data_IF_377469155782
#
_entry.id   IF_377469155782
#
_cell.length_a   1.000
_cell.length_b   1.000
_cell.length_c   1.000
_cell.angle_alpha   90.00
_cell.angle_beta   90.00
_cell.angle_gamma   90.00
#
_symmetry.space_group_name_H-M   'P 1'
#
loop_
_entity.id
_entity.type
_entity.pdbx_description
1 polymer ?
#
# COMPACT_ATOMS: atom_id res chain seq x y z
N UNK A 1 43.59 -26.31 -26.76
CA UNK A 1 44.16 -25.32 -24.98
C UNK A 1 43.38 -23.68 -26.08
N UNK A 2 42.92 -23.00 -25.68
CA UNK A 2 42.21 -22.57 -24.45
C UNK A 2 41.44 -21.53 -24.70
N UNK A 3 40.22 -21.84 -23.79
CA UNK A 3 38.70 -20.90 -23.58
C UNK A 3 39.24 -19.56 -23.22
N UNK A 4 38.34 -18.25 -23.54
CA UNK A 4 38.19 -17.59 -23.17
C UNK A 4 36.46 -16.86 -23.52
N UNK A 5 35.72 -16.93 -22.77
CA UNK A 5 34.44 -16.82 -22.00
C UNK A 5 33.81 -15.53 -23.04
N UNK A 6 33.12 -15.16 -23.52
CA UNK A 6 31.87 -13.70 -23.71
C UNK A 6 30.67 -14.05 -22.79
N UNK A 7 30.53 -13.60 -21.69
CA UNK A 7 29.62 -13.57 -20.75
C UNK A 7 29.13 -12.57 -21.27
N UNK A 8 28.08 -12.64 -22.14
CA UNK A 8 26.68 -11.81 -22.32
C UNK A 8 26.18 -12.05 -21.16
N UNK A 9 26.24 -10.81 -20.25
CA UNK A 9 25.23 -10.58 -18.98
C UNK A 9 24.18 -9.92 -19.64
N UNK A 10 23.24 -10.60 -19.85
CA UNK A 10 21.34 -10.35 -20.20
C UNK A 10 20.89 -10.03 -19.32
N UNK A 11 20.81 -8.24 -18.89
CA UNK A 11 20.01 -7.79 -17.95
C UNK A 11 18.58 -7.93 -18.25
N UNK A 12 17.96 -8.74 -17.77
CA UNK A 12 16.76 -9.09 -17.52
C UNK A 12 16.04 -7.56 -17.02
N UNK A 13 15.95 -6.67 -17.46
CA UNK A 13 15.29 -5.71 -17.27
C UNK A 13 13.86 -6.16 -17.68
N UNK A 14 13.34 -6.66 -16.04
CA UNK A 14 12.08 -7.11 -16.33
C UNK A 14 10.92 -5.46 -16.20
N UNK A 15 10.94 -4.94 -17.70
CA UNK A 15 10.23 -4.17 -17.81
C UNK A 15 8.40 -4.83 -17.13
N UNK A 16 8.01 -4.23 -16.04
CA UNK A 16 6.84 -4.17 -15.68
C UNK A 16 6.29 -3.31 -16.57
N UNK A 17 5.48 -4.18 -17.32
CA UNK A 17 4.05 -3.76 -18.44
C UNK A 17 3.55 -3.39 -17.24
N UNK A 18 2.28 -2.32 -17.13
CA UNK A 18 1.42 -1.83 -16.23
C UNK A 18 0.35 -3.11 -16.62
N UNK A 19 0.58 -4.55 -15.68
CA UNK A 19 -0.43 -5.31 -15.74
C UNK A 19 -1.65 -4.52 -15.65
N UNK A 20 -2.80 -4.56 -16.28
CA UNK A 20 -4.25 -3.79 -15.71
C UNK A 20 -4.18 -4.49 -14.33
N UNK A 21 -4.66 -3.78 -13.28
CA UNK A 21 -4.26 -3.86 -11.94
C UNK A 21 -5.12 -5.26 -11.75
N UNK A 22 -4.17 -5.95 -11.30
CA UNK A 22 -4.55 -7.44 -11.55
C UNK A 22 -4.89 -7.67 -9.44
N UNK A 23 -6.10 -7.47 -9.04
CA UNK A 23 -6.87 -7.70 -7.99
C UNK A 23 -6.80 -8.83 -8.24
N UNK A 24 -6.47 -9.23 -6.45
CA UNK A 24 -5.77 -10.35 -6.24
C UNK A 24 -7.75 -11.46 -6.31
N UNK A 25 -7.22 -12.76 -6.83
CA UNK A 25 -8.00 -13.95 -7.55
C UNK A 25 -9.20 -14.01 -6.30
N UNK A 26 -10.08 -13.50 -6.24
CA UNK A 26 -11.37 -14.06 -5.05
C UNK A 26 -12.08 -15.20 -5.37
N UNK A 27 -11.99 -16.30 -4.23
CA UNK A 27 -12.76 -17.22 -4.22
C UNK A 27 -13.73 -17.58 -2.49
N UNK A 28 -14.60 -17.90 -2.54
CA UNK A 28 -15.76 -17.57 -1.42
C UNK A 28 -16.35 -19.06 -1.48
N UNK A 29 -16.17 -19.89 -0.15
CA UNK A 29 -16.77 -21.62 -0.18
C UNK A 29 -17.47 -21.06 0.98
N UNK A 30 -18.89 -20.90 1.48
CA UNK A 30 -19.54 -21.25 2.47
C UNK A 30 -20.65 -22.31 2.98
N UNK A 31 -20.75 -22.80 3.63
CA UNK A 31 -21.42 -24.41 3.96
C UNK A 31 -22.69 -23.33 4.78
N UNK A 32 -23.95 -24.37 4.92
CA UNK A 32 -24.86 -24.17 5.64
C UNK A 32 -25.69 -25.54 6.40
N UNK A 33 -26.36 -25.50 7.19
CA UNK A 33 -26.84 -25.85 8.10
C UNK A 33 -28.16 -26.83 7.09
N UNK A 34 -28.89 -28.05 7.48
CA UNK A 34 -30.26 -28.26 7.01
C UNK A 34 -31.11 -27.92 7.99
N UNK A 35 -31.14 -26.39 8.10
CA UNK A 35 -32.42 -25.55 8.74
C UNK A 35 -33.20 -24.82 8.22
N UNK A 36 -33.44 -24.98 6.75
CA UNK A 36 -34.56 -25.33 6.66
C UNK A 36 -35.71 -26.45 5.48
N UNK A 37 -37.03 -26.56 5.64
CA UNK A 37 -37.89 -27.15 5.20
C UNK A 37 -37.87 -27.74 4.04
N UNK A 38 -37.28 -26.07 3.14
CA UNK A 38 -37.40 -26.29 1.84
C UNK A 38 -36.64 -27.17 1.24
N UNK A 39 -37.62 -27.64 -0.54
CA UNK A 39 -36.36 -28.48 -1.28
C UNK A 39 -35.04 -27.53 -2.14
N UNK A 40 -34.87 -26.43 -1.60
CA UNK A 40 -34.16 -25.21 -1.95
C UNK A 40 -33.44 -24.89 -1.21
N UNK A 41 -33.22 -25.63 0.23
CA UNK A 41 -32.17 -25.47 1.60
C UNK A 41 -31.28 -25.17 1.13
N UNK A 42 -30.24 -24.33 0.95
CA UNK A 42 -29.28 -24.17 0.75
C UNK A 42 -27.77 -25.57 1.54
N UNK A 43 -26.83 -26.00 1.01
CA UNK A 43 -25.90 -26.23 1.61
C UNK A 43 -24.55 -26.15 1.39
N UNK A 44 -24.43 -25.57 0.30
CA UNK A 44 -23.08 -24.79 0.17
C UNK A 44 -23.27 -23.89 -1.18
N UNK A 45 -22.44 -22.44 -0.70
CA UNK A 45 -21.95 -21.33 -1.74
C UNK A 45 -20.75 -21.56 -2.13
N UNK A 46 -20.48 -21.55 -3.64
CA UNK A 46 -19.43 -21.51 -3.95
C UNK A 46 -19.37 -19.96 -5.06
N UNK A 47 -18.15 -19.11 -4.52
CA UNK A 47 -18.32 -18.01 -5.49
C UNK A 47 -16.65 -18.00 -6.29
N UNK A 48 -16.11 -17.80 -7.29
CA UNK A 48 -15.39 -17.46 -7.56
C UNK A 48 -15.02 -16.33 -8.47
N UNK A 49 -14.11 -15.37 -8.85
CA UNK A 49 -13.75 -14.76 -9.71
C UNK A 49 -13.06 -14.64 -10.81
N UNK A 50 -13.20 -14.56 -12.15
CA UNK A 50 -12.13 -14.38 -12.91
C UNK A 50 -12.53 -13.33 -14.00
N UNK A 51 -11.58 -12.57 -14.30
CA UNK A 51 -11.57 -11.08 -14.93
C UNK A 51 -12.86 -10.52 -14.36
N UNK A 52 -13.99 -10.18 -15.32
CA UNK A 52 -14.95 -9.18 -15.00
C UNK A 52 -16.08 -10.07 -14.54
N UNK A 53 -16.01 -11.64 -14.42
CA UNK A 53 -16.88 -12.46 -14.18
C UNK A 53 -16.90 -13.04 -12.67
N UNK A 54 -18.03 -13.31 -12.20
CA UNK A 54 -18.56 -14.03 -10.85
C UNK A 54 -19.33 -14.91 -11.33
N UNK A 55 -18.60 -16.28 -10.95
CA UNK A 55 -19.22 -17.34 -11.15
C UNK A 55 -19.75 -18.20 -9.67
N UNK A 56 -20.86 -18.55 -9.78
CA UNK A 56 -21.69 -19.32 -8.72
C UNK A 56 -22.02 -20.26 -8.89
N UNK A 57 -21.89 -21.23 -7.89
CA UNK A 57 -22.23 -22.80 -7.30
C UNK A 57 -22.87 -22.65 -6.13
N UNK A 58 -24.29 -22.93 -6.55
CA UNK A 58 -25.21 -23.11 -5.21
C UNK A 58 -25.72 -24.67 -5.39
N UNK A 59 -25.28 -25.23 -3.89
CA UNK A 59 -25.64 -26.54 -4.05
C UNK A 59 -27.04 -26.77 -2.57
N UNK A 60 -27.69 -27.53 -2.91
CA UNK A 60 -29.03 -27.64 -2.09
C UNK A 60 -28.62 -28.94 -1.36
N UNK A 61 -29.35 -29.02 0.08
CA UNK A 61 -29.43 -30.60 0.94
C UNK A 61 -29.91 -31.70 -0.02
N UNK A 62 -31.04 -31.31 -0.66
CA UNK A 62 -31.90 -31.73 -1.47
C UNK A 62 -32.16 -32.25 -2.52
N UNK A 63 -32.38 -32.97 -3.93
CA UNK A 63 -32.77 -32.78 -5.02
C UNK A 63 -33.53 -32.01 -5.77
N UNK A 64 -33.56 -31.33 -6.80
CA UNK A 64 -35.25 -30.61 -7.00
C UNK A 64 -34.55 -30.71 -8.95
N UNK A 65 -36.06 -30.45 -9.06
CA UNK A 65 -36.28 -30.34 -10.32
C UNK A 65 -36.03 -29.06 -11.00
N UNK A 66 -35.43 -28.54 -11.85
CA UNK A 66 -35.22 -26.88 -12.80
C UNK A 66 -36.46 -26.51 -12.83
N UNK A 67 -37.80 -26.97 -13.47
CA UNK A 67 -39.08 -26.51 -13.62
C UNK A 67 -39.65 -26.44 -12.60
N UNK A 68 -39.36 -26.94 -11.17
CA UNK A 68 -39.74 -26.34 -9.71
C UNK A 68 -39.30 -24.59 -9.50
N UNK A 69 -38.73 -23.98 -10.20
CA UNK A 69 -37.81 -22.72 -10.30
C UNK A 69 -39.57 -21.68 -10.57
N UNK A 70 -39.94 -20.68 -10.35
CA UNK A 70 -40.85 -20.50 -10.34
C UNK A 70 -41.19 -18.79 -9.86
N UNK A 71 -40.49 -17.91 -10.80
CA UNK A 71 -40.55 -16.52 -9.94
C UNK A 71 -41.79 -15.75 -9.31
N UNK A 72 -43.12 -16.25 -10.06
CA UNK A 72 -44.25 -15.74 -9.35
C UNK A 72 -44.82 -16.78 -8.62
N UNK A 73 -44.47 -18.12 -8.41
CA UNK A 73 -44.90 -19.09 -7.49
C UNK A 73 -43.78 -18.81 -5.70
N UNK A 74 -42.76 -17.97 -5.90
CA UNK A 74 -42.21 -17.62 -5.21
C UNK A 74 -41.10 -18.89 -4.49
N UNK A 75 -40.70 -19.75 -5.84
CA UNK A 75 -39.83 -20.79 -5.73
C UNK A 75 -38.64 -20.01 -6.46
N UNK A 76 -37.24 -19.72 -6.07
CA UNK A 76 -36.12 -19.46 -6.87
C UNK A 76 -34.65 -18.96 -5.91
N UNK A 77 -33.97 -19.26 -6.38
CA UNK A 77 -33.00 -18.34 -5.97
C UNK A 77 -32.77 -16.96 -6.37
N UNK A 78 -31.93 -16.47 -5.31
CA UNK A 78 -31.56 -14.35 -5.14
C UNK A 78 -30.04 -14.50 -4.96
N UNK A 79 -29.47 -13.69 -5.84
CA UNK A 79 -28.32 -13.32 -5.19
C UNK A 79 -28.19 -12.20 -4.95
N UNK A 80 -28.05 -11.46 -3.85
CA UNK A 80 -28.02 -9.70 -3.61
C UNK A 80 -26.58 -9.68 -3.66
N UNK A 81 -26.14 -8.30 -4.25
CA UNK A 81 -24.92 -6.83 -3.64
C UNK A 81 -25.50 -5.95 -3.46
N UNK A 82 -24.63 -5.54 -2.60
CA UNK A 82 -24.46 -4.01 -2.37
C UNK A 82 -23.03 -3.29 -1.92
N UNK A 83 -23.19 -2.64 -2.97
CA UNK A 83 -21.59 -1.55 -2.97
C UNK A 83 -21.94 -0.35 -2.85
N UNK A 84 -22.61 0.11 -2.18
CA UNK A 84 -22.88 1.56 -1.34
C UNK A 84 -22.30 1.08 0.35
N UNK A 85 -22.06 -0.23 0.55
CA UNK A 85 -21.81 -0.58 1.93
C UNK A 85 -22.66 0.49 2.94
N UNK A 86 -23.72 1.06 2.87
CA UNK A 86 -24.13 2.30 4.07
C UNK A 86 -24.22 1.95 5.26
N UNK A 87 -23.95 2.26 6.34
CA UNK A 87 -24.06 1.40 7.54
C UNK A 87 -25.38 1.08 8.43
N UNK A 88 -26.49 1.95 8.00
CA UNK A 88 -27.59 1.98 8.46
C UNK A 88 -28.41 1.03 8.09
N UNK A 89 -28.99 0.49 6.82
CA UNK A 89 -29.65 -0.33 6.06
C UNK A 89 -29.12 -1.43 5.78
N UNK A 90 -28.28 -2.35 6.05
CA UNK A 90 -28.35 -3.41 5.35
C UNK A 90 -28.83 -4.59 5.07
N UNK A 91 -29.90 -4.17 5.20
CA UNK A 91 -31.24 -5.45 4.35
C UNK A 91 -31.20 -4.91 3.01
N UNK A 92 -31.09 -3.59 2.21
CA UNK A 92 -31.17 -3.48 0.95
C UNK A 92 -30.03 -3.68 0.04
N UNK A 93 -30.58 -4.60 -0.73
CA UNK A 93 -29.29 -4.99 -1.79
C UNK A 93 -29.60 -4.04 -3.05
N UNK A 94 -28.64 -3.29 -3.61
CA UNK A 94 -28.69 -2.65 -4.74
C UNK A 94 -29.05 -3.43 -6.09
N UNK A 95 -28.40 -4.28 -6.04
CA UNK A 95 -28.74 -5.18 -7.35
C UNK A 95 -29.14 -6.86 -6.80
N UNK A 96 -30.10 -7.44 -7.23
CA UNK A 96 -30.73 -8.39 -6.83
C UNK A 96 -30.82 -9.76 -8.45
N UNK A 97 -30.15 -10.67 -8.21
CA UNK A 97 -30.26 -11.71 -9.18
C UNK A 97 -31.03 -13.15 -9.24
N UNK A 98 -31.87 -13.12 -9.38
CA UNK A 98 -33.32 -14.09 -9.27
C UNK A 98 -32.68 -15.03 -10.76
N UNK A 99 -32.72 -16.56 -10.11
CA UNK A 99 -32.37 -17.43 -10.56
C UNK A 99 -33.92 -18.02 -11.06
N UNK A 100 -34.09 -18.80 -12.10
CA UNK A 100 -35.52 -19.60 -12.70
C UNK A 100 -35.76 -20.45 -13.73
N UNK A 101 -37.09 -21.08 -13.49
CA UNK A 101 -37.02 -21.44 -15.05
C UNK A 101 -38.12 -20.90 -15.85
N UNK A 102 -37.71 -20.62 -17.10
CA UNK A 102 -38.67 -20.15 -17.95
C UNK A 102 -38.18 -21.03 -19.60
N UNK A 103 -39.11 -22.15 -19.84
CA UNK A 103 -38.57 -22.75 -20.68
C UNK A 103 -36.83 -23.07 -20.53
N UNK A 104 -36.01 -23.01 -19.70
CA UNK A 104 -34.77 -23.11 -19.58
C UNK A 104 -34.65 -22.29 -17.99
N UNK A 105 -33.55 -23.04 -17.93
CA UNK A 105 -33.25 -22.15 -16.38
C UNK A 105 -32.64 -21.33 -17.08
N UNK A 106 -32.72 -20.05 -16.23
CA UNK A 106 -31.84 -18.79 -16.56
C UNK A 106 -31.95 -17.62 -15.31
N UNK A 107 -31.17 -16.60 -15.60
CA UNK A 107 -30.98 -15.66 -14.44
C UNK A 107 -31.87 -14.46 -14.65
N UNK A 108 -32.23 -13.47 -14.08
CA UNK A 108 -32.38 -11.86 -14.50
C UNK A 108 -31.64 -11.07 -13.37
N UNK A 109 -30.62 -9.93 -13.53
CA UNK A 109 -30.40 -9.28 -12.60
C UNK A 109 -31.43 -7.91 -12.77
N UNK A 110 -31.66 -7.00 -11.39
CA UNK A 110 -32.53 -6.03 -10.97
C UNK A 110 -31.79 -5.45 -10.24
N UNK A 111 -32.27 -3.80 -10.24
CA UNK A 111 -31.56 -3.20 -9.25
C UNK A 111 -32.85 -3.18 -7.50
N UNK A 112 -32.75 -4.52 -7.37
CA UNK A 112 -33.77 -4.98 -6.40
C UNK A 112 -35.09 -4.16 -6.26
N UNK A 113 -35.17 -3.24 -6.85
CA UNK A 113 -36.78 -2.87 -7.24
C UNK A 113 -37.27 -3.31 -8.82
N UNK A 114 -37.64 -2.54 -9.81
CA UNK A 114 -37.95 -3.07 -10.96
C UNK A 114 -37.42 -3.00 -12.20
N UNK A 115 -36.28 -2.35 -12.04
CA UNK A 115 -35.72 -2.08 -13.55
C UNK A 115 -34.82 -3.14 -13.80
N UNK A 116 -34.89 -3.75 -15.09
CA UNK A 116 -33.87 -4.82 -15.43
C UNK A 116 -32.28 -4.25 -15.72
N UNK A 117 -30.83 -4.81 -15.12
CA UNK A 117 -30.15 -4.52 -15.65
C UNK A 117 -28.89 -5.59 -16.44
N UNK A 118 -29.51 -6.90 -16.29
CA UNK A 118 -28.93 -7.78 -17.09
C UNK A 118 -29.86 -9.10 -16.92
N UNK A 119 -29.35 -10.34 -17.55
CA UNK A 119 -29.79 -11.34 -17.91
C UNK A 119 -28.64 -12.41 -18.40
N UNK A 120 -29.15 -13.58 -18.12
CA UNK A 120 -28.42 -14.46 -18.74
C UNK A 120 -28.72 -16.34 -18.55
N UNK A 121 -28.14 -17.22 -18.95
CA UNK A 121 -28.09 -18.32 -18.79
C UNK A 121 -27.89 -19.03 -17.39
N UNK A 122 -28.53 -20.01 -16.98
CA UNK A 122 -28.38 -20.22 -15.69
C UNK A 122 -27.92 -22.28 -16.19
N UNK A 123 -27.32 -22.75 -15.56
CA UNK A 123 -27.14 -24.74 -15.57
C UNK A 123 -27.70 -25.20 -14.62
N UNK A 124 -27.85 -26.57 -14.57
CA UNK A 124 -28.11 -27.56 -13.32
C UNK A 124 -27.53 -28.65 -13.82
N UNK A 125 -25.91 -28.74 -13.49
CA UNK A 125 -24.92 -29.94 -13.46
C UNK A 125 -25.18 -30.69 -12.81
N UNK A 126 -25.60 -30.96 -12.11
CA UNK A 126 -26.51 -32.01 -10.69
C UNK A 126 -27.92 -31.80 -10.25
N UNK A 127 -28.02 -32.94 -9.86
CA UNK A 127 -29.60 -33.07 -9.00
C UNK A 127 -29.38 -31.82 -7.98
N UNK A 128 -28.50 -31.34 -7.64
CA UNK A 128 -28.61 -30.80 -6.72
C UNK A 128 -27.91 -29.27 -6.97
N UNK A 129 -27.26 -28.91 -8.00
CA UNK A 129 -26.43 -27.92 -8.00
C UNK A 129 -27.09 -26.84 -9.18
N UNK A 130 -27.31 -25.46 -9.08
CA UNK A 130 -27.25 -24.48 -9.43
C UNK A 130 -25.78 -24.11 -10.51
N UNK A 131 -25.50 -23.66 -11.38
CA UNK A 131 -24.35 -22.76 -12.04
C UNK A 131 -24.64 -21.51 -12.61
N UNK A 132 -24.00 -20.42 -12.85
CA UNK A 132 -24.54 -19.01 -13.33
C UNK A 132 -23.08 -18.30 -13.00
N UNK A 133 -22.77 -17.90 -14.37
CA UNK A 133 -21.91 -16.81 -14.24
C UNK A 133 -22.66 -15.37 -14.87
N UNK A 134 -21.74 -14.10 -13.97
CA UNK A 134 -22.54 -12.66 -14.00
C UNK A 134 -21.92 -11.98 -14.04
N UNK A 135 -21.88 -11.36 -15.22
CA UNK A 135 -20.49 -9.87 -15.29
C UNK A 135 -20.82 -9.08 -14.36
N UNK A 136 -19.70 -8.15 -14.10
CA UNK A 136 -19.80 -7.69 -12.85
C UNK A 136 -20.04 -5.94 -13.12
N UNK A 137 -19.46 -5.88 -14.90
CA UNK A 137 -19.69 -4.42 -15.68
C UNK A 137 -21.05 -4.66 -16.29
N UNK A 138 -22.12 -5.69 -16.27
CA UNK A 138 -23.33 -5.38 -16.46
C UNK A 138 -24.25 -4.86 -14.67
N UNK A 139 -23.62 -5.77 -14.24
CA UNK A 139 -24.07 -4.98 -12.37
C UNK A 139 -23.81 -3.75 -12.33
N UNK A 140 -22.80 -2.92 -12.70
CA UNK A 140 -21.66 -1.89 -12.71
C UNK A 140 -21.43 -2.04 -11.08
N UNK A 141 -20.71 -3.09 -10.74
CA UNK A 141 -19.88 -3.11 -9.70
C UNK A 141 -18.22 -3.54 -9.52
N UNK A 142 -18.39 -3.76 -11.56
CA UNK A 142 -16.27 -3.70 -11.56
C UNK A 142 -15.65 -2.89 -11.01
N UNK A 143 -14.93 -3.52 -10.04
CA UNK A 143 -13.78 -2.91 -9.25
C UNK A 143 -14.09 -1.95 -8.47
N UNK A 144 -15.83 -2.36 -7.37
CA UNK A 144 -16.27 -1.56 -6.57
C UNK A 144 -16.29 -2.44 -5.31
N UNK A 145 -16.01 -2.46 -4.30
CA UNK A 145 -16.42 -3.20 -2.78
C UNK A 145 -17.66 -3.28 -2.36
N UNK A 146 -18.12 -4.92 -2.86
CA UNK A 146 -19.30 -4.80 -2.45
C UNK A 146 -19.77 -6.19 -1.45
N UNK A 147 -20.70 -6.25 -0.88
CA UNK A 147 -21.11 -7.20 -0.04
C UNK A 147 -22.15 -8.15 -0.98
N UNK A 148 -22.12 -9.28 -0.76
CA UNK A 148 -23.05 -10.10 -1.33
C UNK A 148 -23.67 -11.21 -0.28
N UNK A 149 -25.14 -11.87 -1.05
CA UNK A 149 -25.64 -13.15 -0.17
C UNK A 149 -25.77 -13.79 -1.16
N UNK A 150 -26.31 -15.34 -0.65
CA UNK A 150 -27.51 -16.20 -1.98
C UNK A 150 -28.26 -16.26 -1.02
N UNK A 151 -29.80 -16.13 -1.74
CA UNK A 151 -31.19 -16.53 -0.64
C UNK A 151 -31.52 -17.56 -1.53
N UNK A 152 -32.24 -18.58 -1.02
CA UNK A 152 -33.24 -19.56 -1.85
C UNK A 152 -34.73 -19.08 -1.52
N UNK A 153 -36.16 -19.20 -1.66
CA UNK A 153 -36.98 -18.94 -1.25
C UNK A 153 -38.21 -20.28 -1.90
N UNK A 154 -38.94 -20.57 -0.80
CA UNK A 154 -39.75 -21.69 -1.64
C UNK A 154 -41.20 -21.36 -0.82
N UNK A 155 -42.27 -21.19 -1.88
CA UNK A 155 -43.60 -21.21 -1.47
C UNK A 155 -44.11 -22.78 -1.94
N UNK A 156 -45.04 -23.93 -1.14
CA UNK A 156 -45.51 -24.51 -1.42
C UNK A 156 -44.99 -26.00 -0.58
N UNK A 157 -45.73 -27.08 -0.61
CA UNK A 157 -45.06 -28.41 0.32
C UNK A 157 -43.57 -28.20 0.30
N UNK A 158 -43.08 -28.41 1.58
CA UNK A 158 -44.15 -28.57 2.85
C UNK A 158 -43.84 -26.91 3.52
N UNK A 159 -43.89 -25.94 2.94
CA UNK A 159 -43.61 -24.79 3.54
C UNK A 159 -44.61 -23.89 2.99
N UNK A 160 -46.00 -23.84 3.36
CA UNK A 160 -47.17 -23.35 2.73
C UNK A 160 -46.71 -21.67 3.24
N UNK A 161 -46.16 -21.27 3.94
CA UNK A 161 -45.85 -20.12 4.38
C UNK A 161 -44.77 -18.87 3.78
N UNK A 162 -44.05 -20.01 2.87
CA UNK A 162 -42.59 -19.65 2.33
C UNK A 162 -41.55 -19.86 3.18
N UNK A 163 -41.08 -21.12 2.66
CA UNK A 163 -39.48 -20.99 3.76
C UNK A 163 -38.57 -20.05 2.64
N UNK A 164 -37.77 -19.50 3.50
CA UNK A 164 -36.63 -18.43 3.18
C UNK A 164 -35.29 -18.94 3.66
N UNK A 165 -34.29 -18.96 2.84
CA UNK A 165 -32.80 -19.81 3.67
C UNK A 165 -32.09 -18.66 2.85
N UNK A 166 -30.81 -18.39 3.29
CA UNK A 166 -29.88 -17.48 3.28
C UNK A 166 -28.35 -17.70 3.73
N UNK A 167 -27.35 -17.55 2.71
CA UNK A 167 -26.12 -17.85 2.93
C UNK A 167 -25.60 -16.38 2.71
N UNK A 168 -24.76 -16.02 3.56
CA UNK A 168 -24.44 -15.93 4.92
C UNK A 168 -25.83 -15.71 6.09
N UNK A 169 -26.37 -16.95 6.88
CA UNK A 169 -27.61 -16.80 7.55
C UNK A 169 -27.22 -15.36 8.31
N UNK A 170 -26.46 -15.22 8.79
CA UNK A 170 -26.11 -13.69 9.90
C UNK A 170 -25.39 -12.75 8.77
N UNK A 171 -25.59 -11.50 9.84
CA UNK A 171 -24.26 -10.23 9.23
C UNK A 171 -22.91 -10.81 9.71
N UNK A 172 -22.05 -10.55 9.28
CA UNK A 172 -22.09 -9.79 7.94
C UNK A 172 -22.06 -10.34 6.78
N UNK A 173 -22.26 -9.99 6.07
CA UNK A 173 -22.93 -10.46 4.36
C UNK A 173 -21.51 -11.06 3.71
N UNK A 174 -21.07 -11.39 2.84
CA UNK A 174 -19.81 -11.63 1.81
C UNK A 174 -19.23 -10.56 1.59
N UNK A 175 -18.03 -10.13 2.05
CA UNK A 175 -17.30 -9.24 1.27
C UNK A 175 -16.56 -9.60 -0.21
N UNK A 176 -16.65 -9.04 -0.99
CA UNK A 176 -15.54 -8.87 -1.86
C UNK A 176 -14.92 -7.07 -2.11
N UNK A 177 -13.47 -7.10 -1.66
CA UNK A 177 -12.76 -6.18 -1.25
C UNK A 177 -12.07 -6.11 -2.44
N UNK A 178 -11.93 -4.72 -3.31
CA UNK A 178 -11.00 -4.60 -4.12
C UNK A 178 -10.15 -3.25 -3.69
N UNK A 179 -10.57 -2.57 -2.39
CA UNK A 179 -9.52 -1.61 -2.00
C UNK A 179 -8.53 -2.03 -1.58
N UNK A 180 -6.72 -2.12 -1.84
CA UNK A 180 -5.63 -2.79 -0.95
C UNK A 180 -5.96 -1.32 0.70
N UNK A 181 -4.98 -1.92 0.92
CA UNK A 181 -4.08 -1.12 2.41
C UNK A 181 -3.72 -0.01 1.76
N UNK A 182 -4.27 1.24 2.94
CA UNK A 182 -3.75 2.08 2.89
C UNK A 182 -2.70 2.51 3.96
N UNK A 183 -1.58 3.15 3.36
CA UNK A 183 -0.18 3.64 4.17
C UNK A 183 -0.14 4.90 4.26
N UNK A 184 0.42 5.05 5.39
CA UNK A 184 0.97 6.91 5.77
C UNK A 184 2.52 6.50 6.16
N UNK A 185 3.26 7.07 5.54
CA UNK A 185 4.74 6.78 5.81
C UNK A 185 5.01 8.06 5.94
N UNK A 186 5.77 9.15 6.97
CA UNK A 186 6.12 10.04 6.69
C UNK A 186 7.80 10.34 7.58
N UNK A 187 8.54 9.31 7.04
CA UNK A 187 10.23 9.29 8.33
C UNK A 187 10.70 10.74 8.31
N UNK A 188 11.76 11.57 8.85
CA UNK A 188 12.36 12.19 8.70
C UNK A 188 13.30 12.32 7.82
N UNK A 189 13.53 13.09 6.68
CA UNK A 189 14.76 13.22 5.97
C UNK A 189 16.33 13.37 6.40
N UNK A 190 16.26 13.96 7.61
CA UNK A 190 17.62 13.86 8.00
C UNK A 190 17.16 13.66 9.53
N UNK A 191 18.26 12.37 9.86
CA UNK A 191 17.40 12.18 11.20
C UNK A 191 17.67 13.02 12.56
N UNK A 192 18.64 13.79 12.60
CA UNK A 192 18.74 14.99 13.71
C UNK A 192 17.32 16.07 13.74
N UNK A 193 16.14 15.84 12.90
CA UNK A 193 15.15 16.12 13.15
C UNK A 193 14.08 15.32 14.23
N UNK A 194 14.45 14.23 15.02
CA UNK A 194 13.91 13.45 15.51
C UNK A 194 15.11 12.52 16.68
N UNK A 195 16.44 12.53 16.05
CA UNK A 195 17.22 12.07 17.27
C UNK A 195 18.22 12.31 16.94
N UNK A 196 19.10 11.92 18.19
CA UNK A 196 20.49 12.95 18.84
C UNK A 196 21.16 11.75 18.43
N UNK A 197 21.23 10.16 18.19
CA UNK A 197 22.31 9.16 17.83
C UNK A 197 21.83 8.59 16.76
N UNK A 198 22.31 7.73 16.05
CA UNK A 198 22.38 6.69 14.38
C UNK A 198 21.05 6.35 14.90
N UNK A 199 20.25 5.59 15.96
CA UNK A 199 19.47 5.03 16.09
C UNK A 199 18.34 6.22 16.50
N UNK A 200 16.87 5.91 15.17
CA UNK A 200 16.15 6.62 14.96
C UNK A 200 14.27 6.16 14.74
N UNK A 201 13.97 6.79 15.44
CA UNK A 201 12.32 6.27 15.02
C UNK A 201 11.59 6.39 13.64
N UNK A 202 11.26 5.19 13.19
CA UNK A 202 10.88 5.14 11.87
C UNK A 202 8.91 4.72 12.24
N UNK A 203 7.96 6.11 11.90
CA UNK A 203 6.72 6.02 12.12
C UNK A 203 5.81 5.73 10.81
N UNK A 204 4.81 5.35 11.11
CA UNK A 204 3.92 4.83 10.07
C UNK A 204 2.75 4.15 10.05
N UNK A 205 1.54 4.61 9.82
CA UNK A 205 0.40 3.89 10.19
C UNK A 205 0.21 3.13 8.87
N UNK A 206 -0.63 2.00 9.00
CA UNK A 206 -1.90 0.97 8.18
C UNK A 206 -2.62 0.56 8.42
N UNK A 207 -3.84 1.26 7.50
CA UNK A 207 -5.38 1.02 7.98
C UNK A 207 -5.96 0.36 6.44
N UNK A 208 -7.21 -0.08 6.80
CA UNK A 208 -7.93 -0.80 6.04
C UNK A 208 -9.31 -0.51 6.05
N UNK A 209 -9.64 0.27 6.23
CA UNK A 209 -10.67 0.89 6.53
C UNK A 209 -12.33 0.40 5.49
N UNK A 210 -13.33 -0.50 6.33
CA UNK A 210 -13.84 -0.85 5.49
C UNK A 210 -14.02 -2.30 4.51
N UNK A 211 -12.44 -2.47 4.22
CA UNK A 211 -11.79 -3.65 3.78
C UNK A 211 -11.83 -4.67 4.48
N UNK A 212 -10.99 -5.82 3.63
CA UNK A 212 -11.11 -7.16 4.26
C UNK A 212 -10.28 -7.13 5.42
N UNK A 213 -9.42 -6.31 6.18
CA UNK A 213 -8.53 -6.68 7.52
C UNK A 213 -7.02 -7.00 6.46
N UNK A 214 -6.22 -6.07 7.29
CA UNK A 214 -4.78 -6.04 6.69
C UNK A 214 -4.63 -7.44 7.53
N UNK A 215 -3.39 -8.17 6.37
CA UNK A 215 -2.95 -9.43 6.73
C UNK A 215 -1.87 -9.68 7.01
N UNK A 216 -0.64 -8.73 5.98
CA UNK A 216 0.62 -8.49 6.26
C UNK A 216 1.14 -7.35 5.83
N UNK A 217 2.20 -6.99 6.43
CA UNK A 217 2.73 -5.71 6.03
C UNK A 217 4.52 -5.62 6.06
N UNK A 218 5.15 -5.11 5.10
CA UNK A 218 6.64 -5.48 5.48
C UNK A 218 7.00 -3.80 4.88
N UNK A 219 8.04 -3.43 5.60
CA UNK A 219 8.97 -2.22 5.75
C UNK A 219 9.99 -2.87 5.56
N UNK A 220 10.44 -2.05 3.81
CA UNK A 220 11.90 -2.18 3.23
C UNK A 220 12.69 -1.47 3.46
N UNK A 221 14.47 -1.70 3.58
CA UNK A 221 15.10 -0.76 3.74
C UNK A 221 16.82 -1.05 3.19
N UNK A 222 17.02 -0.39 2.37
CA UNK A 222 18.35 -0.17 1.43
C UNK A 222 19.29 0.84 1.78
N UNK A 223 20.36 0.27 2.11
CA UNK A 223 21.60 1.03 2.18
C UNK A 223 22.21 1.73 0.89
N UNK A 224 22.10 3.11 0.40
CA UNK A 224 21.98 3.37 -0.86
C UNK A 224 23.81 3.18 -1.22
N UNK A 225 23.95 2.71 -2.41
CA UNK A 225 25.51 2.73 -2.73
C UNK A 225 26.06 1.49 -1.90
N UNK A 226 25.18 1.16 -1.75
CA UNK A 226 26.22 -0.76 -1.32
C UNK A 226 25.36 -1.68 -0.97
N UNK A 227 24.14 -2.15 -1.44
CA UNK A 227 23.36 -3.36 -1.51
C UNK A 227 21.72 -2.83 -1.77
N UNK A 228 20.81 -4.25 -1.91
CA UNK A 228 19.78 -4.13 -2.46
C UNK A 228 18.55 -3.93 -1.48
N UNK A 229 17.41 -3.82 -1.77
CA UNK A 229 16.27 -3.98 -0.82
C UNK A 229 16.19 -5.27 -0.07
N UNK A 230 15.95 -4.77 1.86
CA UNK A 230 15.66 -5.66 2.39
C UNK A 230 14.70 -5.50 3.48
N UNK A 231 14.37 -6.79 4.27
CA UNK A 231 13.11 -6.45 4.87
C UNK A 231 13.71 -6.10 6.18
N UNK A 232 13.11 -5.10 6.44
CA UNK A 232 13.56 -4.56 7.60
C UNK A 232 12.63 -4.47 9.20
N UNK A 233 11.53 -4.93 8.82
CA UNK A 233 10.45 -5.31 9.79
C UNK A 233 9.37 -5.79 8.64
N UNK A 234 8.23 -6.66 9.58
CA UNK A 234 6.91 -6.93 9.06
C UNK A 234 6.10 -7.25 10.29
N UNK A 235 4.95 -7.01 9.75
CA UNK A 235 3.65 -7.21 10.70
C UNK A 235 2.54 -7.73 10.17
N UNK A 236 1.70 -8.31 10.55
CA UNK A 236 0.32 -9.20 10.25
C UNK A 236 -1.56 -8.13 10.88
N UNK A 237 -0.85 -6.83 11.41
CA UNK A 237 -1.90 -6.23 11.48
C UNK A 237 -1.93 -4.53 11.16
N UNK A 238 -2.98 -3.94 11.29
CA UNK A 238 -3.39 -2.69 10.81
C UNK A 238 -2.75 -1.75 12.11
N UNK A 239 -2.97 -0.63 11.84
CA UNK A 239 -2.21 0.56 13.28
C UNK A 239 -1.56 1.29 12.95
N UNK A 240 -1.10 2.20 13.82
CA UNK A 240 -0.23 3.11 14.08
C UNK A 240 1.53 1.94 14.49
N UNK A 241 2.56 1.77 13.86
CA UNK A 241 3.83 1.27 14.24
C UNK A 241 5.22 2.38 14.19
N UNK A 242 5.74 2.21 15.95
CA UNK A 242 6.84 2.95 15.56
C UNK A 242 7.96 2.06 15.80
N UNK A 243 8.73 1.79 15.21
CA UNK A 243 10.46 1.12 15.04
C UNK A 243 11.63 2.19 15.37
N UNK A 244 12.21 1.12 15.96
CA UNK A 244 13.82 1.70 16.18
C UNK A 244 14.42 0.87 14.94
N UNK A 245 15.25 1.87 14.16
CA UNK A 245 15.94 1.73 13.08
C UNK A 245 17.56 2.41 13.56
N UNK A 246 18.50 1.36 13.73
CA UNK A 246 19.92 1.34 14.22
C UNK A 246 20.89 1.50 12.51
N UNK A 247 20.98 3.08 12.46
CA UNK A 247 21.30 3.33 10.90
C UNK A 247 23.46 3.63 11.19
N UNK A 248 24.45 3.43 10.03
CA UNK A 248 25.07 3.68 9.64
C UNK A 248 25.67 5.49 9.92
N UNK A 249 26.49 5.93 10.76
CA UNK A 249 26.82 7.32 10.31
C UNK A 249 27.61 7.83 9.10
N UNK A 250 26.88 8.98 8.14
CA UNK A 250 27.38 8.92 6.81
C UNK A 250 26.50 8.30 6.03
N UNK A 251 25.59 7.25 6.40
CA UNK A 251 24.85 6.44 5.49
C UNK A 251 23.69 7.44 4.89
N UNK A 252 22.57 7.03 3.89
CA UNK A 252 21.50 6.78 3.67
C UNK A 252 20.89 6.08 3.32
N UNK A 253 19.93 5.81 3.74
CA UNK A 253 18.97 4.68 3.50
C UNK A 253 17.77 5.02 2.97
N UNK A 254 17.36 4.31 1.96
CA UNK A 254 15.91 4.03 1.18
C UNK A 254 15.01 3.48 1.60
N UNK A 255 13.45 3.54 2.11
CA UNK A 255 12.61 3.20 2.64
C UNK A 255 11.54 3.43 1.87
N UNK A 256 11.15 1.76 1.61
CA UNK A 256 9.29 1.99 1.43
C UNK A 256 8.28 0.91 2.06
N UNK A 257 7.35 0.50 2.13
CA UNK A 257 6.37 -0.46 2.88
C UNK A 257 5.54 -1.15 1.85
N UNK A 258 5.02 -2.04 1.55
CA UNK A 258 4.25 -2.77 1.36
C UNK A 258 3.12 -3.07 2.37
N UNK A 259 1.92 -3.12 1.65
CA UNK A 259 1.04 -3.85 2.72
C UNK A 259 -0.21 -4.83 1.93
N UNK A 260 -0.60 -5.74 2.54
CA UNK A 260 -1.88 -6.59 1.32
C UNK A 260 -2.61 -6.93 2.61
N UNK A 261 -3.43 -6.90 1.98
CA UNK A 261 -4.99 -7.42 2.66
C UNK A 261 -5.53 -8.93 3.02
N UNK A 262 -6.70 -9.12 3.57
CA UNK A 262 -7.10 -10.34 3.79
C UNK A 262 -7.57 -11.74 2.41
N UNK A 263 -7.86 -10.43 1.35
CA UNK A 263 -8.08 -10.76 0.25
C UNK A 263 -6.99 -10.81 -0.88
N UNK A 264 -5.64 -10.38 -0.92
CA UNK A 264 -4.83 -10.22 -1.58
C UNK A 264 -4.74 -9.04 -2.10
N UNK A 265 -4.85 -8.08 -1.89
CA UNK A 265 -5.22 -6.75 -2.85
C UNK A 265 -4.02 -6.30 -2.07
N UNK A 266 -2.85 -5.27 -2.50
CA UNK A 266 -1.70 -4.94 -1.89
C UNK A 266 -1.58 -3.37 -2.40
N UNK A 267 -0.69 -2.57 -1.61
CA UNK A 267 -0.30 -1.32 -1.98
C UNK A 267 0.87 -1.23 -1.68
N UNK A 268 1.86 -0.02 -2.26
CA UNK A 268 3.27 -0.01 -2.24
C UNK A 268 3.34 1.18 -1.71
N UNK A 269 4.01 2.05 -0.52
CA UNK A 269 3.44 3.52 0.05
C UNK A 269 5.19 3.97 -0.47
N UNK A 270 5.12 5.54 -0.71
CA UNK A 270 6.01 6.40 -1.39
C UNK A 270 7.66 5.59 -0.81
N UNK A 271 8.41 5.71 -1.98
CA UNK A 271 9.92 5.70 -1.43
C UNK A 271 10.03 7.05 -0.43
N UNK A 272 10.81 6.87 0.29
CA UNK A 272 11.59 7.94 1.32
C UNK A 272 13.00 7.66 1.56
N UNK A 273 13.76 8.72 1.81
CA UNK A 273 15.34 9.14 1.87
C UNK A 273 15.13 9.32 3.02
N UNK A 274 16.27 8.94 4.07
CA UNK A 274 16.41 9.26 5.74
C UNK A 274 18.41 9.27 5.71
N UNK A 275 18.54 10.61 5.48
CA UNK A 275 20.51 10.37 6.02
C UNK A 275 20.38 10.31 7.78
N UNK A 276 21.56 9.82 7.91
CA UNK A 276 22.54 9.34 8.81
C UNK A 276 23.53 10.64 8.71
N UNK A 277 23.79 11.52 9.13
CA UNK A 277 24.88 12.46 9.50
C UNK A 277 26.21 11.44 9.80
N UNK A 278 27.56 12.51 10.18
CA UNK A 278 28.27 11.96 10.40
C UNK A 278 28.31 12.79 11.81
N UNK A 279 29.09 12.42 13.14
CA UNK A 279 29.03 12.71 14.09
C UNK A 279 30.42 13.86 13.88
N UNK A 280 30.45 14.76 14.06
CA UNK A 280 32.11 15.70 13.54
C UNK A 280 33.44 15.02 14.76
N UNK A 281 33.02 14.20 15.06
CA UNK A 281 34.57 13.56 16.31
C UNK A 281 34.66 12.25 15.88
N UNK A 282 33.76 11.98 14.70
CA UNK A 282 33.81 10.53 13.90
C UNK A 282 34.26 10.38 12.46
N UNK A 283 34.02 11.94 12.06
CA UNK A 283 34.33 11.94 10.57
C UNK A 283 35.85 11.60 10.53
N UNK A 284 36.03 10.69 8.91
CA UNK A 284 37.54 10.69 9.19
C UNK A 284 38.36 11.94 8.31
N UNK A 285 39.67 11.89 9.02
CA UNK A 285 40.17 12.81 8.43
C UNK A 285 39.90 14.30 8.46
N UNK A 286 38.98 14.27 9.93
CA UNK A 286 38.73 15.91 10.08
C UNK A 286 39.46 16.70 10.91
N UNK A 287 39.44 18.11 10.14
CA UNK A 287 40.43 18.72 11.12
C UNK A 287 39.74 20.35 11.41
N UNK A 288 40.06 21.18 12.41
CA UNK A 288 39.50 22.06 12.42
C UNK A 288 40.16 23.26 12.67
N UNK A 289 40.76 24.68 11.70
CA UNK A 289 41.24 25.70 11.93
C UNK A 289 41.10 26.32 13.10
N UNK A 290 41.79 26.32 14.63
CA UNK A 290 40.80 27.46 15.23
C UNK A 290 41.03 26.50 17.40
N UNK A 291 40.55 26.99 18.02
CA UNK A 291 40.36 26.73 19.26
C UNK A 291 39.14 25.90 19.75
N UNK A 292 38.92 24.81 19.35
CA UNK A 292 38.04 23.91 19.84
C UNK A 292 37.59 23.10 20.99
N UNK A 293 36.41 23.68 21.76
CA UNK A 293 36.26 22.89 22.77
C UNK A 293 35.06 22.39 22.57
N UNK A 294 35.15 20.97 23.11
CA UNK A 294 34.10 20.32 23.12
C UNK A 294 32.93 20.49 24.55
N UNK A 295 31.32 20.54 24.38
CA UNK A 295 30.66 20.75 25.38
C UNK A 295 29.81 19.66 25.11
N UNK A 296 29.06 19.39 26.68
CA UNK A 296 28.16 18.44 26.45
C UNK A 296 26.85 19.22 26.13
N UNK A 297 26.14 18.25 25.37
CA UNK A 297 24.59 18.85 24.74
C UNK A 297 23.51 17.48 24.11
N UNK A 298 22.77 17.19 25.51
CA UNK A 298 22.04 16.44 24.96
C UNK A 298 21.04 16.16 23.75
N UNK A 299 20.89 17.04 23.52
CA UNK A 299 20.22 17.41 22.24
C UNK A 299 20.70 17.92 20.87
N UNK A 300 22.15 17.78 21.11
CA UNK A 300 23.25 17.71 19.93
C UNK A 300 22.99 16.43 19.20
N UNK A 301 23.74 15.83 17.60
CA UNK A 301 23.65 14.72 17.28
C UNK A 301 25.14 14.14 17.81
N UNK A 302 25.08 13.09 18.44
CA UNK A 302 26.44 12.09 19.32
C UNK A 302 26.09 13.29 21.00
N UNK A 303 25.76 14.06 21.03
CA UNK A 303 25.47 14.28 22.28
C UNK A 303 26.65 15.61 23.34
N UNK A 304 27.09 16.27 21.87
CA UNK A 304 28.50 16.93 22.34
C UNK A 304 28.31 17.98 20.83
N UNK A 305 29.14 19.26 21.03
CA UNK A 305 28.65 20.53 20.34
C UNK A 305 30.43 21.06 20.37
N UNK A 306 30.83 20.39 19.09
CA UNK A 306 32.31 21.38 18.75
C UNK A 306 31.94 23.10 18.26
N UNK A 307 32.38 23.68 20.10
CA UNK A 307 32.37 25.13 19.74
C UNK A 307 33.81 25.64 19.79
N UNK A 308 33.61 26.49 18.37
CA UNK A 308 34.54 27.30 17.69
C UNK A 308 35.02 28.58 18.44
N UNK A 309 35.46 29.24 18.73
CA UNK A 309 36.28 29.90 19.31
C UNK A 309 36.36 31.20 18.92
N UNK A 310 36.74 30.92 17.10
CA UNK A 310 37.57 32.12 16.45
C UNK A 310 35.89 31.89 15.30
N UNK A 311 35.73 33.50 14.82
CA UNK A 311 35.53 33.82 14.00
C UNK A 311 34.87 33.73 12.40
N UNK A 312 36.35 33.24 11.83
CA UNK A 312 37.10 32.52 10.75
C UNK A 312 37.62 31.35 11.29
N UNK A 313 36.86 30.40 10.60
CA UNK A 313 37.59 28.59 10.68
C UNK A 313 37.09 27.91 9.80
N UNK A 314 38.04 26.97 9.51
CA UNK A 314 38.15 26.28 8.39
C UNK A 314 37.49 24.77 8.73
N UNK A 315 37.06 24.08 8.59
CA UNK A 315 36.71 22.28 8.73
C UNK A 315 36.83 21.51 7.53
N UNK A 316 37.88 21.07 7.60
CA UNK A 316 38.50 20.03 6.74
C UNK A 316 38.35 18.42 6.97
N UNK A 317 37.29 18.23 5.89
CA UNK A 317 37.94 16.45 6.46
C UNK A 317 37.70 15.64 5.06
N UNK A 318 38.04 14.33 4.89
CA UNK A 318 38.35 13.40 3.90
C UNK A 318 37.33 12.47 3.27
N UNK A 319 36.33 12.58 2.18
CA UNK A 319 35.48 12.00 1.96
C UNK A 319 36.46 11.01 1.12
N UNK A 320 36.60 9.71 1.22
CA UNK A 320 36.88 8.55 0.51
C UNK A 320 35.42 8.85 -0.73
N UNK A 321 36.48 7.85 -1.80
CA UNK A 321 35.97 8.25 -2.63
C UNK A 321 34.99 7.04 -3.19
N UNK A 322 33.88 6.23 -2.50
CA UNK A 322 32.84 6.11 -2.15
C UNK A 322 31.44 6.92 -1.71
N UNK A 323 31.87 7.71 -1.18
CA UNK A 323 30.95 9.10 -0.69
C UNK A 323 29.89 9.66 -2.14
N UNK A 324 30.54 9.40 -2.88
CA UNK A 324 29.90 10.55 -4.00
C UNK A 324 30.21 11.86 -4.12
N UNK A 325 29.15 12.32 -4.29
CA UNK A 325 29.23 14.06 -3.76
C UNK A 325 28.31 13.87 -2.57
N UNK A 326 29.34 14.69 -1.40
CA UNK A 326 28.77 14.66 0.10
C UNK A 326 27.43 15.82 0.43
N UNK A 327 26.52 15.50 0.57
CA UNK A 327 25.43 16.12 1.13
C UNK A 327 26.11 16.41 2.58
N UNK A 328 26.53 17.87 3.08
CA UNK A 328 26.75 18.31 4.24
C UNK A 328 26.01 18.80 4.88
N UNK A 329 25.47 18.38 6.21
CA UNK A 329 24.21 19.51 6.55
C UNK A 329 25.02 20.04 7.89
N UNK A 330 25.56 21.42 7.96
CA UNK A 330 26.17 21.86 8.92
C UNK A 330 24.89 22.34 9.97
N UNK A 331 24.95 21.99 11.30
CA UNK A 331 24.38 22.81 12.12
C UNK A 331 24.96 23.85 13.26
N UNK A 332 25.24 25.08 12.74
CA UNK A 332 25.93 26.22 13.57
C UNK A 332 25.32 26.77 14.68
N UNK A 333 25.89 27.42 15.45
CA UNK A 333 25.63 27.97 16.64
C UNK A 333 24.29 29.05 16.70
N UNK A 334 23.68 28.99 15.30
CA UNK A 334 22.78 29.95 15.20
C UNK A 334 23.22 31.57 14.68
N UNK A 335 22.21 32.80 14.96
CA UNK A 335 22.96 34.32 14.89
C UNK A 335 23.75 34.23 15.17
N UNK A 336 24.95 34.97 14.41
CA UNK A 336 26.26 35.82 15.13
C UNK A 336 26.64 36.51 13.33
N UNK A 337 28.08 37.00 13.72
CA UNK A 337 29.18 37.29 12.43
C UNK A 337 30.42 35.67 12.59
N UNK A 338 29.70 34.88 11.85
CA UNK A 338 30.88 33.45 11.83
C UNK A 338 30.88 33.07 10.20
N UNK A 339 31.90 32.64 10.22
CA UNK A 339 32.42 32.16 8.09
C UNK A 339 32.85 30.53 8.40
N UNK A 340 32.86 29.53 8.19
CA UNK A 340 32.74 28.44 8.10
C UNK A 340 33.35 27.82 6.57
N UNK A 341 34.93 28.07 6.42
CA UNK A 341 35.07 27.65 4.92
C UNK A 341 35.69 26.04 5.18
N UNK A 342 34.51 25.44 3.88
CA UNK A 342 34.60 23.70 4.87
C UNK A 342 35.42 22.96 3.45
N UNK A 343 36.26 22.59 3.31
CA UNK A 343 37.31 21.81 2.38
C UNK A 343 36.95 20.38 2.24
N UNK A 344 37.03 20.09 1.31
CA UNK A 344 36.90 18.42 1.44
C UNK A 344 37.47 17.63 -0.19
N UNK A 345 38.20 16.71 0.43
CA UNK A 345 38.93 15.85 -1.14
C UNK A 345 40.34 17.41 -1.28
N UNK A 346 41.16 17.85 -0.29
CA UNK A 346 41.66 18.53 -0.58
C UNK A 346 41.89 19.54 -1.88
N UNK A 347 40.87 19.99 -2.43
CA UNK A 347 40.90 20.61 -3.74
C UNK A 347 39.27 21.16 -3.80
N UNK A 348 38.36 20.64 -3.21
CA UNK A 348 36.95 21.21 -3.12
C UNK A 348 36.56 21.88 -1.42
N UNK A 349 36.05 23.22 -2.21
CA UNK A 349 35.52 23.99 -1.16
C UNK A 349 34.37 24.52 -1.18
N UNK A 350 33.49 25.06 -0.16
CA UNK A 350 32.48 25.43 0.28
C UNK A 350 32.77 26.75 1.05
N UNK A 351 31.61 28.39 1.17
CA UNK A 351 31.94 28.53 2.26
C UNK A 351 30.72 28.88 3.27
N UNK A 352 30.27 28.42 3.85
CA UNK A 352 29.19 29.06 4.56
C UNK A 352 29.10 29.72 5.68
N UNK A 353 28.37 30.90 5.60
CA UNK A 353 28.41 32.03 6.64
C UNK A 353 26.96 32.04 7.82
N UNK A 354 26.98 32.62 8.52
CA UNK A 354 26.13 32.69 9.57
C UNK A 354 24.65 33.15 8.72
N UNK A 355 24.66 34.27 7.70
CA UNK A 355 23.71 34.56 6.72
C UNK A 355 22.89 33.73 5.94
N UNK A 356 23.97 32.31 5.53
CA UNK A 356 23.17 31.13 4.53
C UNK A 356 22.39 30.13 5.86
N UNK A 357 22.59 30.52 6.87
CA UNK A 357 21.49 29.55 8.09
C UNK A 357 20.43 30.73 8.54
N UNK A 358 19.11 30.03 8.24
CA UNK A 358 18.09 31.07 8.88
C UNK A 358 18.10 31.16 9.57
N UNK A 359 17.71 32.34 10.72
CA UNK A 359 17.57 32.33 11.79
C UNK A 359 16.76 31.30 13.01
N UNK A 360 17.36 31.17 13.88
CA UNK A 360 16.95 29.89 15.04
C UNK A 360 18.46 29.21 15.56
N UNK A 361 17.97 28.60 17.10
CA UNK A 361 18.85 28.04 17.54
C UNK A 361 19.83 26.62 17.06
N UNK A 362 19.20 26.33 16.18
CA UNK A 362 19.65 24.81 15.65
C UNK A 362 19.05 25.08 14.10
N UNK A 363 20.03 24.66 13.17
CA UNK A 363 19.55 25.07 11.58
C UNK A 363 20.37 24.26 10.84
N UNK A 364 19.98 23.56 9.86
CA UNK A 364 20.92 22.46 8.86
C UNK A 364 20.85 23.25 7.63
N UNK A 365 22.37 23.78 7.26
CA UNK A 365 22.39 24.44 5.41
C UNK A 365 23.37 23.10 5.02
N UNK A 366 22.44 23.11 3.53
CA UNK A 366 23.06 22.20 2.73
C UNK A 366 23.93 22.89 1.66
N UNK A 367 25.20 21.90 1.87
CA UNK A 367 26.50 22.78 1.01
C UNK A 367 26.41 21.90 -0.16
N UNK A 368 25.92 22.74 -1.26
CA UNK A 368 25.76 22.17 -2.65
C UNK A 368 27.18 21.67 -3.27
N UNK A 369 27.11 20.56 -3.99
CA UNK A 369 28.68 19.62 -4.42
C UNK A 369 29.04 20.82 -5.76
N UNK A 370 29.99 20.98 -6.04
CA UNK A 370 30.72 21.75 -6.66
C UNK A 370 30.93 21.70 -7.90
N UNK A 371 30.61 20.11 -7.97
CA UNK A 371 29.76 19.84 -9.84
C UNK A 371 28.09 20.85 -10.05
N UNK A 372 27.59 21.17 -9.09
CA UNK A 372 26.30 21.80 -9.54
C UNK A 372 26.68 22.96 -10.40
N UNK A 373 27.55 23.61 -10.20
CA UNK A 373 27.09 24.98 -10.68
C UNK A 373 27.64 24.78 -12.27
N UNK A 374 27.49 24.03 -13.38
CA UNK A 374 27.94 24.00 -14.63
C UNK A 374 26.32 23.71 -15.42
N UNK A 375 25.51 23.99 -14.97
CA UNK A 375 24.23 24.64 -15.76
C UNK A 375 23.88 25.61 -15.61
N UNK A 376 24.61 26.43 -17.05
CA UNK A 376 23.97 28.27 -16.81
C UNK A 376 22.56 28.43 -17.10
N UNK A 377 21.66 29.13 -16.47
CA UNK A 377 20.49 29.43 -16.17
C UNK A 377 19.46 29.52 -17.60
N UNK A 378 19.06 28.99 -18.06
CA UNK A 378 18.36 28.91 -19.42
C UNK A 378 17.52 30.11 -19.48
N UNK A 379 17.81 30.81 -20.16
CA UNK A 379 16.95 32.17 -20.39
C UNK A 379 15.94 32.11 -21.01
N UNK A 380 14.93 31.92 -19.77
CA UNK A 380 13.66 31.96 -20.77
C UNK A 380 13.45 33.41 -21.20
N UNK A 381 13.53 33.27 -22.60
CA UNK A 381 12.89 34.69 -23.79
C UNK A 381 11.56 34.37 -23.68
N UNK A 382 10.87 35.06 -23.00
CA UNK A 382 9.68 35.60 -23.16
C UNK A 382 9.47 36.05 -24.38
N UNK A 383 8.96 35.46 -25.18
CA UNK A 383 8.13 35.74 -26.64
C UNK A 383 6.85 36.52 -26.66
N UNK A 384 6.96 37.39 -26.37
CA UNK A 384 5.33 38.87 -26.22
C UNK A 384 5.00 38.35 -27.73
N UNK A 385 3.77 37.66 -28.18
CA UNK A 385 3.25 38.04 -29.78
C UNK A 385 1.98 38.97 -28.69
N UNK A 386 2.16 39.83 -29.95
CA UNK A 386 0.79 40.86 -30.51
C UNK A 386 0.14 39.81 -31.18
#
# INVERSE_FOLDING_TARGET
MSLRRAVVALLLLSMLTPAAPAYAAYSKIATDRDDSRSPLDIRLVTRTDANDKMHFEIATWKPFRARALNIDKLRYFWIGFDSDRRVADRSRFEYCVFVFFDGGLRWVATNCGNQLVAKGMASKPAGRVIRLTISMVALHIYLRDHEWAVVSSWKGTPCPGTCVDKVPNKLPLFLRDFTPPKISFAPPHLITQTSTSSSFPLAFSITDPRGSGVAAWQLHAMHLGLGGWTVADSGTAAGSTLLPFDGVEGATYGFYLTAQDQQGNATEGPYKEVVVPYDDDTVPGHAVSGSVTSVADPTAYGGTLSVIADTTSTYSFYGGASLGCPQIWLIGPGAGDWTIQITWNVSEQATVSAADIPDGPRQSARVPSARSSRVPPMRRTARRRR
#
